data_IF_188390864381
#
_entry.id   IF_188390864381
#
_cell.length_a   1.000
_cell.length_b   1.000
_cell.length_c   1.000
_cell.angle_alpha   90.00
_cell.angle_beta   90.00
_cell.angle_gamma   90.00
#
_symmetry.space_group_name_H-M   'P 1'
#
loop_
_entity.id
_entity.type
_entity.pdbx_description
1 polymer ?
#
# COMPACT_ATOMS: atom_id res chain seq x y z
N UNK A 1 -9.53 10.12 -14.73
CA UNK A 1 -9.12 9.29 -13.64
C UNK A 1 -7.92 8.18 -13.98
N UNK A 2 -7.40 8.20 -12.85
CA UNK A 2 -6.40 7.90 -12.27
C UNK A 2 -6.50 6.11 -11.24
N UNK A 3 -5.19 5.73 -12.23
CA UNK A 3 -5.62 4.25 -11.44
C UNK A 3 -3.70 3.83 -10.66
N UNK A 4 -3.94 3.66 -9.84
CA UNK A 4 -2.72 2.61 -9.58
C UNK A 4 -3.07 1.32 -8.74
N UNK A 5 -2.31 0.62 -8.88
CA UNK A 5 -2.08 -1.11 -8.29
C UNK A 5 -0.77 -1.30 -7.38
N UNK A 6 -1.25 -1.56 -6.22
CA UNK A 6 0.04 -2.28 -5.36
C UNK A 6 -0.01 -3.34 -4.50
N UNK A 7 0.94 -3.70 -4.03
CA UNK A 7 0.85 -4.98 -3.11
C UNK A 7 2.55 -5.10 -2.43
N UNK A 8 2.17 -5.34 -1.24
CA UNK A 8 3.88 -6.14 -0.51
C UNK A 8 3.42 -6.82 0.10
N UNK A 9 3.72 -8.69 -0.47
CA UNK A 9 3.66 -9.34 0.11
C UNK A 9 4.64 -10.04 1.48
N UNK A 10 6.18 -9.23 1.01
CA UNK A 10 7.25 -9.86 2.00
C UNK A 10 6.72 -8.40 3.44
N UNK A 11 5.60 -7.45 2.87
CA UNK A 11 5.59 -6.41 4.28
C UNK A 11 4.52 -7.55 5.23
N UNK A 12 3.01 -7.80 4.75
CA UNK A 12 2.02 -8.60 5.08
C UNK A 12 2.43 -9.86 5.35
N UNK A 13 3.86 -10.71 5.11
CA UNK A 13 4.19 -11.88 5.48
C UNK A 13 5.16 -11.63 6.90
N UNK A 14 5.75 -10.36 6.92
CA UNK A 14 6.58 -10.28 8.15
C UNK A 14 5.46 -9.69 9.57
N UNK A 15 4.29 -8.90 9.23
CA UNK A 15 3.46 -8.56 9.73
C UNK A 15 1.80 -8.13 9.22
N UNK A 16 1.17 -8.93 9.32
CA UNK A 16 -0.02 -9.35 8.11
C UNK A 16 -0.71 -7.95 8.48
N UNK A 17 -1.47 -7.54 9.30
CA UNK A 17 -1.75 -6.26 10.13
C UNK A 17 -1.12 -4.57 9.74
N UNK A 18 0.01 -4.58 9.57
CA UNK A 18 0.75 -3.43 8.90
C UNK A 18 1.31 -3.46 7.70
N UNK A 19 1.02 -4.88 7.19
CA UNK A 19 0.85 -4.78 5.93
C UNK A 19 -0.22 -4.51 5.17
N UNK A 20 -1.14 -4.71 5.50
CA UNK A 20 -2.42 -4.30 4.90
C UNK A 20 -2.87 -3.04 5.00
N UNK A 21 -2.29 -2.62 5.63
CA UNK A 21 -2.43 -0.85 6.12
C UNK A 21 -1.40 -0.44 4.90
N UNK A 22 -0.31 -0.79 4.96
CA UNK A 22 0.73 -0.21 3.91
C UNK A 22 0.37 -0.34 2.73
N UNK A 23 -0.21 -1.11 2.00
CA UNK A 23 -0.87 -1.23 0.42
C UNK A 23 -1.98 -0.40 0.25
N UNK A 24 -2.66 -0.20 1.10
CA UNK A 24 -4.31 0.49 1.19
C UNK A 24 -3.34 1.96 0.95
N UNK A 25 -2.31 2.71 1.97
CA UNK A 25 -2.03 4.06 1.99
C UNK A 25 -1.06 3.90 0.85
N UNK A 26 -0.19 3.31 0.23
CA UNK A 26 0.43 3.10 -0.92
C UNK A 26 -0.13 3.56 -2.28
N UNK A 27 -1.09 2.98 -2.24
CA UNK A 27 -2.51 3.31 -3.19
C UNK A 27 -2.81 4.43 -3.56
N UNK A 28 -3.25 4.68 -1.91
CA UNK A 28 -3.80 6.44 -2.00
C UNK A 28 -3.05 6.95 -2.00
N UNK A 29 -1.40 7.24 -1.66
CA UNK A 29 -0.41 7.98 -1.54
C UNK A 29 -0.01 8.27 -3.31
N UNK A 30 -0.05 6.69 -4.10
CA UNK A 30 -0.07 6.79 -5.72
C UNK A 30 -1.19 7.96 -6.75
N UNK A 31 -1.86 7.65 -5.69
CA UNK A 31 -3.16 8.68 -6.42
C UNK A 31 -3.13 9.88 -6.48
N UNK A 32 -2.83 10.40 -5.11
CA UNK A 32 -2.51 12.09 -4.70
C UNK A 32 -1.49 12.42 -5.65
N UNK A 33 -0.28 11.14 -5.62
CA UNK A 33 0.75 11.99 -6.25
C UNK A 33 0.88 12.24 -8.12
N UNK A 34 -0.21 11.98 -8.15
CA UNK A 34 -0.78 12.14 -9.56
C UNK A 34 -1.88 13.71 -9.72
N UNK A 35 -2.14 14.19 -8.42
CA UNK A 35 -2.94 15.06 -9.03
C UNK A 35 -4.54 14.40 -8.74
N UNK A 36 -4.60 13.00 -8.47
CA UNK A 36 -6.48 12.89 -8.32
C UNK A 36 -6.64 12.02 -6.76
N UNK A 37 -7.69 12.82 -6.32
CA UNK A 37 -8.55 12.49 -5.20
C UNK A 37 -8.79 11.18 -5.64
N UNK A 38 -8.43 9.98 -4.29
CA UNK A 38 -9.17 9.14 -4.00
C UNK A 38 -10.26 8.67 -4.07
N UNK A 39 -10.83 7.62 -4.83
CA UNK A 39 -12.58 7.83 -4.40
C UNK A 39 -13.00 6.12 -3.67
N UNK A 40 -11.83 4.88 -4.69
CA UNK A 40 -12.50 3.75 -4.02
C UNK A 40 -11.31 2.13 -4.12
N UNK A 41 -11.12 1.34 -3.90
CA UNK A 41 -10.52 0.53 -4.09
C UNK A 41 -11.11 -0.31 -4.54
N UNK A 42 -10.81 -1.56 -5.11
CA UNK A 42 -10.78 -2.86 -5.50
C UNK A 42 -9.90 -3.68 -4.98
N UNK A 43 -10.16 -4.88 -4.26
CA UNK A 43 -8.89 -6.01 -3.58
C UNK A 43 -9.17 -7.21 -4.75
N UNK A 44 -7.85 -7.91 -5.00
CA UNK A 44 -7.60 -9.43 -5.20
C UNK A 44 -6.48 -10.20 -3.90
N UNK A 45 -7.55 -10.71 -3.28
CA UNK A 45 -6.51 -11.53 -1.75
C UNK A 45 -6.40 -12.68 -2.03
N UNK A 46 -4.79 -13.06 -2.15
CA UNK A 46 -3.83 -14.16 -2.53
C UNK A 46 -3.65 -14.94 -1.24
N UNK A 47 -3.91 -16.24 -0.72
CA UNK A 47 -3.52 -17.02 0.62
C UNK A 47 -3.38 -18.25 -0.01
N UNK A 48 -2.98 -19.43 1.16
CA UNK A 48 -2.73 -20.33 1.39
C UNK A 48 -4.17 -21.48 1.48
N UNK A 49 -3.69 -22.29 2.01
CA UNK A 49 -5.14 -23.42 2.40
C UNK A 49 -5.46 -22.39 3.90
N UNK A 50 -6.52 -22.26 3.73
CA UNK A 50 -7.78 -21.88 4.95
C UNK A 50 -7.75 -22.77 5.78
N UNK A 51 -7.36 -23.84 5.94
CA UNK A 51 -7.36 -25.46 5.98
C UNK A 51 -6.45 -24.94 7.69
N UNK A 52 -5.40 -24.48 7.26
CA UNK A 52 -4.18 -23.76 7.99
C UNK A 52 -4.34 -22.52 9.03
N UNK A 53 -4.47 -23.10 10.25
CA UNK A 53 -4.65 -21.87 11.08
C UNK A 53 -4.07 -20.85 11.32
N UNK A 54 -2.45 -21.14 10.99
CA UNK A 54 -1.58 -19.70 10.73
C UNK A 54 -2.21 -18.43 9.37
N UNK A 55 -2.44 -19.93 8.58
CA UNK A 55 -2.88 -18.62 7.31
C UNK A 55 -4.05 -17.70 7.41
N UNK A 56 -4.94 -18.21 7.98
CA UNK A 56 -6.29 -17.62 8.42
C UNK A 56 -5.69 -16.49 9.28
N UNK A 57 -4.98 -16.48 10.60
CA UNK A 57 -4.21 -15.63 10.89
C UNK A 57 -4.35 -14.21 10.33
N UNK A 58 -3.05 -14.75 9.30
CA UNK A 58 -2.57 -13.66 8.75
C UNK A 58 -3.33 -13.44 7.46
N UNK A 59 -4.45 -14.14 6.60
CA UNK A 59 -5.94 -13.53 6.37
C UNK A 59 -6.51 -12.20 7.05
N UNK A 60 -6.94 -12.99 8.21
CA UNK A 60 -7.59 -11.51 9.18
C UNK A 60 -7.19 -10.65 9.33
N UNK A 61 -5.78 -10.43 9.89
CA UNK A 61 -4.68 -9.44 10.28
C UNK A 61 -4.73 -8.56 9.03
N UNK A 62 -4.34 -8.76 8.23
CA UNK A 62 -4.58 -8.75 6.44
C UNK A 62 -6.01 -7.45 6.61
N UNK A 63 -6.88 -8.26 6.64
CA UNK A 63 -8.12 -7.41 6.31
C UNK A 63 -8.23 -6.59 7.36
N UNK A 64 -7.92 -6.89 8.53
CA UNK A 64 -7.82 -5.65 10.09
C UNK A 64 -7.04 -4.21 9.34
N UNK A 65 -5.88 -4.76 8.89
CA UNK A 65 -4.74 -3.64 8.36
C UNK A 65 -6.17 -2.77 7.48
N UNK A 66 -6.30 -3.58 6.38
CA UNK A 66 -6.44 -2.86 5.02
C UNK A 66 -8.02 -2.19 5.41
N UNK A 67 -8.93 -2.53 6.55
CA UNK A 67 -10.17 -1.80 7.03
C UNK A 67 -9.50 -0.73 7.94
N UNK A 68 -8.77 -0.52 8.42
CA UNK A 68 -8.46 0.21 9.83
C UNK A 68 -7.68 1.67 8.24
N UNK A 69 -7.00 1.31 7.54
CA UNK A 69 -6.65 2.22 6.67
C UNK A 69 -7.50 2.77 5.49
N UNK A 70 -8.59 1.66 4.93
CA UNK A 70 -9.76 2.21 4.25
C UNK A 70 -10.68 2.99 5.23
N UNK A 71 -11.30 2.82 6.26
CA UNK A 71 -11.90 3.72 6.75
C UNK A 71 -11.56 5.20 7.32
N UNK A 72 -9.97 5.12 7.93
CA UNK A 72 -9.20 6.14 8.05
C UNK A 72 -8.99 7.46 6.92
N UNK A 73 -8.73 6.03 5.82
CA UNK A 73 -8.37 7.56 4.57
C UNK A 73 -9.76 7.87 3.98
N UNK A 74 -11.00 7.12 4.36
CA UNK A 74 -12.20 7.63 3.38
C UNK A 74 -12.06 7.07 2.29
N UNK A 75 -11.88 5.70 2.15
CA UNK A 75 -11.28 4.79 0.69
C UNK A 75 -12.02 3.56 0.73
N UNK A 76 -13.42 3.33 0.52
CA UNK A 76 -13.57 2.17 0.49
C UNK A 76 -13.60 0.97 -0.15
N UNK A 77 -13.46 -0.26 0.04
CA UNK A 77 -13.71 -1.52 -0.71
C UNK A 77 -14.50 -1.61 -1.40
N UNK A 78 -14.93 -1.02 -2.98
CA UNK A 78 -16.17 -1.23 -4.08
C UNK A 78 -16.33 -2.89 -4.28
N UNK A 79 -15.34 -3.63 -4.67
CA UNK A 79 -15.56 -4.60 -5.20
C UNK A 79 -14.35 -5.71 -4.51
N UNK A 80 -14.00 -7.06 -4.45
CA UNK A 80 -12.68 -7.60 -4.80
C UNK A 80 -13.20 -9.10 -5.13
N UNK A 81 -11.74 -9.77 -4.88
CA UNK A 81 -11.75 -11.53 -5.05
C UNK A 81 -11.21 -12.03 -3.93
N UNK A 82 -11.40 -12.71 -3.53
CA UNK A 82 -10.58 -13.94 -3.03
C UNK A 82 -10.16 -15.20 -3.13
N UNK A 83 -8.94 -15.69 -3.34
CA UNK A 83 -8.24 -16.67 -3.84
C UNK A 83 -7.18 -17.69 -2.44
N UNK A 84 -7.72 -18.64 -2.53
CA UNK A 84 -7.40 -19.71 -1.64
C UNK A 84 -6.28 -21.07 -2.17
N UNK A 85 -6.21 -21.63 -1.22
CA UNK A 85 -5.12 -22.86 -1.89
C UNK A 85 -4.23 -22.44 -2.62
N UNK A 86 -3.53 -21.58 -3.06
CA UNK A 86 -2.49 -20.59 -3.65
C UNK A 86 -1.31 -21.56 -2.39
N UNK A 87 -0.99 -22.81 -3.87
CA UNK A 87 0.58 -23.29 -2.71
C UNK A 87 1.36 -24.32 -3.73
N UNK A 88 2.31 -24.63 -3.61
CA UNK A 88 3.01 -25.34 -4.34
C UNK A 88 4.18 -26.23 -3.54
N UNK A 89 3.66 -27.62 -4.05
CA UNK A 89 4.51 -28.52 -2.72
C UNK A 89 3.90 -28.45 -1.44
N UNK A 90 3.06 -28.13 -1.17
CA UNK A 90 2.47 -27.71 0.44
C UNK A 90 3.15 -26.54 1.03
N UNK A 91 3.53 -25.44 -0.06
CA UNK A 91 4.08 -24.54 0.90
C UNK A 91 2.86 -23.21 0.09
N UNK A 92 2.58 -22.76 1.23
CA UNK A 92 1.78 -21.51 0.94
C UNK A 92 2.30 -20.54 0.41
N UNK A 93 1.72 -19.68 -0.16
CA UNK A 93 2.70 -18.65 -0.82
C UNK A 93 2.72 -17.49 -0.24
N UNK A 94 3.22 -16.94 -0.11
CA UNK A 94 3.19 -15.24 0.91
C UNK A 94 1.69 -14.82 1.11
N UNK A 95 1.40 -14.32 2.40
CA UNK A 95 0.37 -13.07 1.96
C UNK A 95 0.05 -12.26 0.78
N UNK A 96 -1.00 -12.17 -0.16
CA UNK A 96 -0.74 -11.49 -1.24
C UNK A 96 -1.65 -10.60 -1.50
N UNK A 97 -2.24 -9.64 -1.06
CA UNK A 97 -3.32 -8.83 -1.10
C UNK A 97 -2.24 -7.97 -2.23
N UNK A 98 -3.65 -7.79 -3.40
CA UNK A 98 -3.53 -6.83 -4.58
C UNK A 98 -4.36 -5.81 -4.39
N UNK A 99 -4.20 -4.59 -4.22
CA UNK A 99 -5.10 -3.31 -4.47
C UNK A 99 -5.19 -2.62 -5.80
N UNK A 100 -6.38 -2.33 -6.13
CA UNK A 100 -6.40 -1.59 -7.24
C UNK A 100 -7.13 -0.38 -6.77
N UNK A 101 -6.75 0.92 -6.80
CA UNK A 101 -7.47 1.84 -6.57
C UNK A 101 -7.92 2.97 -7.90
N UNK A 102 -8.94 3.54 -7.76
CA UNK A 102 -8.97 4.74 -8.53
C UNK A 102 -9.41 5.69 -7.90
N UNK A 103 -9.21 6.86 -9.05
CA UNK A 103 -9.02 8.89 -8.18
C UNK A 103 -9.32 9.24 -9.55
N UNK A 104 -10.10 10.49 -9.02
CA UNK A 104 -10.45 12.11 -10.06
C UNK A 104 -9.77 12.58 -10.25
N UNK A 105 -9.14 13.12 -10.95
CA UNK A 105 -8.42 14.45 -11.26
C UNK A 105 -9.61 15.32 -11.82
N UNK A 106 -9.73 16.32 -11.19
CA UNK A 106 -11.24 17.29 -11.65
C UNK A 106 -10.43 18.45 -12.91
N UNK A 107 -9.43 18.99 -13.01
CA UNK A 107 -8.92 19.87 -13.87
C UNK A 107 -7.14 19.16 -14.54
N UNK A 108 -7.36 18.59 -15.55
CA UNK A 108 -6.56 17.77 -16.14
C UNK A 108 -5.01 18.84 -16.15
N UNK A 109 -4.99 20.12 -16.11
CA UNK A 109 -3.36 21.23 -15.79
C UNK A 109 -2.89 21.15 -14.55
N UNK A 110 -3.30 20.47 -13.83
CA UNK A 110 -2.91 20.03 -12.29
C UNK A 110 -2.39 18.16 -12.21
N UNK A 111 -2.42 17.95 -13.65
CA UNK A 111 -2.12 16.52 -13.30
C UNK A 111 -0.32 16.56 -13.70
N UNK A 112 0.37 16.43 -12.46
CA UNK A 112 1.69 15.56 -11.95
C UNK A 112 2.21 14.27 -12.49
N UNK A 113 3.31 14.57 -13.10
CA UNK A 113 4.14 13.51 -13.40
C UNK A 113 5.73 13.12 -12.61
N UNK A 114 6.67 12.87 -13.01
CA UNK A 114 7.92 12.47 -11.87
C UNK A 114 9.12 12.99 -12.95
N UNK A 115 9.01 13.80 -13.80
CA UNK A 115 9.74 14.88 -14.37
C UNK A 115 10.11 16.26 -14.29
N UNK A 116 10.68 16.26 -14.03
CA UNK A 116 11.08 17.77 -13.61
C UNK A 116 11.09 18.90 -14.55
N UNK A 117 9.98 19.53 -14.52
CA UNK A 117 10.08 20.84 -15.65
C UNK A 117 11.07 21.48 -15.99
N UNK A 118 11.34 22.31 -15.60
CA UNK A 118 12.51 23.53 -15.22
C UNK A 118 13.30 23.81 -13.99
N UNK A 119 14.40 24.08 -14.86
CA UNK A 119 15.71 24.33 -14.03
C UNK A 119 15.51 25.03 -13.17
N UNK A 120 15.91 25.26 -11.89
CA UNK A 120 15.51 26.45 -10.92
C UNK A 120 14.27 25.87 -10.22
N UNK A 121 13.33 24.82 -10.27
CA UNK A 121 12.31 24.57 -9.77
C UNK A 121 12.89 23.81 -8.32
N UNK A 122 12.00 24.22 -7.04
CA UNK A 122 12.54 23.93 -5.60
C UNK A 122 11.76 22.61 -5.66
N UNK A 123 12.69 22.12 -4.89
CA UNK A 123 12.45 20.12 -4.06
C UNK A 123 11.50 20.34 -2.85
N UNK A 124 10.43 19.89 -2.69
CA UNK A 124 10.22 19.99 -1.12
C UNK A 124 9.71 18.72 -0.78
N UNK A 125 10.19 18.69 0.44
CA UNK A 125 9.85 17.44 0.95
C UNK A 125 8.83 17.51 2.29
N UNK A 126 7.42 16.83 1.58
CA UNK A 126 6.08 17.08 2.91
C UNK A 126 6.28 15.93 3.71
N UNK A 127 6.02 16.01 5.11
CA UNK A 127 5.64 14.98 5.99
C UNK A 127 7.45 14.81 6.98
N UNK A 128 7.78 13.72 7.00
CA UNK A 128 9.02 13.30 8.35
C UNK A 128 9.43 11.92 7.38
N UNK A 129 10.98 12.24 6.91
CA UNK A 129 11.08 10.89 6.98
C UNK A 129 11.96 10.09 7.91
N UNK A 130 11.67 8.75 8.67
CA UNK A 130 12.29 8.53 9.42
C UNK A 130 12.67 6.82 9.01
N UNK A 131 14.23 6.86 9.74
CA UNK A 131 15.46 5.43 8.59
C UNK A 131 14.40 4.21 9.34
N UNK A 132 14.00 3.58 8.59
CA UNK A 132 13.62 1.92 8.81
C UNK A 132 14.60 0.77 7.52
N UNK A 133 15.10 -0.58 8.18
CA UNK A 133 15.77 -1.15 7.70
C UNK A 133 15.06 -2.29 7.62
N UNK A 134 14.11 -3.10 8.07
CA UNK A 134 13.03 -3.90 8.44
C UNK A 134 12.87 -4.28 7.27
N UNK A 135 12.60 -5.29 6.39
CA UNK A 135 12.06 -5.46 4.51
C UNK A 135 12.75 -4.98 3.71
N UNK A 136 13.42 -4.20 3.96
CA UNK A 136 14.47 -2.96 2.63
C UNK A 136 14.70 -3.87 1.92
N UNK A 137 14.71 -3.48 0.82
CA UNK A 137 15.69 -3.73 -0.48
C UNK A 137 16.76 -3.62 -0.34
N UNK A 138 16.88 -2.57 0.46
CA UNK A 138 18.59 -2.72 1.52
C UNK A 138 19.44 -3.38 1.20
N UNK A 139 18.80 -4.55 2.38
CA UNK A 139 18.63 -5.43 3.40
C UNK A 139 19.20 -6.99 2.38
N UNK A 140 18.19 -7.08 1.41
CA UNK A 140 17.90 -8.00 0.59
C UNK A 140 19.26 -7.87 -0.66
N UNK A 141 19.66 -6.69 -1.04
CA UNK A 141 20.28 -6.98 -1.92
C UNK A 141 22.28 -6.70 -1.48
N UNK A 142 22.21 -6.15 -0.21
CA UNK A 142 23.30 -6.15 0.47
C UNK A 142 23.72 -7.17 0.92
N UNK A 143 22.55 -7.49 1.62
CA UNK A 143 22.93 -8.99 2.86
C UNK A 143 22.26 -10.03 2.80
N UNK A 144 21.30 -10.49 1.64
CA UNK A 144 20.24 -11.52 1.00
C UNK A 144 19.18 -11.36 2.45
N UNK A 145 19.19 -10.57 3.42
CA UNK A 145 17.91 -10.27 4.57
C UNK A 145 16.83 -10.09 4.37
N UNK A 146 15.55 -10.79 4.27
CA UNK A 146 14.35 -10.67 4.24
C UNK A 146 14.16 -10.56 5.85
N UNK A 147 14.02 -10.07 6.91
CA UNK A 147 13.68 -9.97 8.05
C UNK A 147 13.77 -8.61 8.93
N UNK A 148 13.15 -8.60 9.75
CA UNK A 148 12.67 -7.39 10.62
C UNK A 148 11.06 -7.23 10.34
N UNK A 149 10.40 -6.29 11.27
CA UNK A 149 8.82 -5.79 10.81
C UNK A 149 8.96 -5.03 9.63
N UNK A 150 7.53 -4.50 8.76
CA UNK A 150 7.45 -3.68 7.81
C UNK A 150 7.76 -2.17 8.67
N UNK A 151 8.13 -0.92 8.02
CA UNK A 151 7.85 0.45 8.73
C UNK A 151 6.56 0.61 9.01
N UNK A 152 6.32 1.25 10.14
CA UNK A 152 5.31 1.66 10.79
C UNK A 152 4.73 2.70 10.11
N UNK A 153 2.90 2.32 9.60
CA UNK A 153 2.25 4.01 9.33
C UNK A 153 1.32 4.70 10.30
N UNK A 154 1.74 5.87 10.19
CA UNK A 154 0.94 6.66 10.39
C UNK A 154 -0.31 6.92 9.38
N UNK A 155 -1.14 6.65 10.00
CA UNK A 155 -2.75 6.98 9.05
C UNK A 155 -2.95 8.88 8.75
N UNK A 156 -2.45 9.32 10.03
CA UNK A 156 -2.61 10.47 10.46
C UNK A 156 -2.03 11.35 9.70
N UNK A 157 -0.63 11.17 9.68
CA UNK A 157 0.13 11.93 9.07
C UNK A 157 0.49 11.71 7.31
N UNK A 158 0.09 10.20 7.16
CA UNK A 158 -0.35 10.30 5.35
C UNK A 158 -1.68 11.14 5.32
N UNK A 159 -3.14 11.31 5.89
CA UNK A 159 -4.12 11.50 5.56
C UNK A 159 -3.84 13.07 5.01
N UNK A 160 -2.91 13.66 6.57
CA UNK A 160 -2.74 15.23 6.33
C UNK A 160 -1.77 15.88 5.38
N UNK A 161 -0.35 14.72 5.17
CA UNK A 161 0.85 15.53 4.23
C UNK A 161 0.10 15.04 2.41
N UNK A 162 -1.32 14.01 2.16
CA UNK A 162 -1.80 13.83 1.35
C UNK A 162 -2.69 15.15 0.64
N UNK A 163 -3.37 15.32 1.91
CA UNK A 163 -4.49 16.26 1.24
C UNK A 163 -3.42 18.25 1.22
N UNK A 164 -2.32 17.81 1.93
CA UNK A 164 -2.06 19.12 1.86
C UNK A 164 -1.56 19.28 0.30
N UNK A 165 -0.51 17.86 -0.33
CA UNK A 165 -0.29 17.73 -1.51
C UNK A 165 -1.41 18.15 -2.75
N UNK A 166 -2.73 17.67 -2.61
CA UNK A 166 -4.02 18.03 -3.04
C UNK A 166 -4.05 19.38 -3.19
N UNK A 167 -3.54 20.23 -2.57
CA UNK A 167 -4.27 21.80 -2.15
C UNK A 167 -2.96 22.57 -2.99
N UNK A 168 -2.09 21.82 -3.46
CA UNK A 168 -0.95 22.86 -4.40
C UNK A 168 -1.43 22.48 -5.65
#
# INVERSE_FOLDING_TARGET
IAISVDSSALYCKADPKTGGKQIVAENWRNLISVGAKPLAITNCLNFGSPEKPEVMGEFIDCINGMKEACEFLNFPVVSGNVSFYNETNSKSIHPTPVIGGIGIINDLKRITNIKTKENGNLIIIVGKTIGHLGQSAFLYENFSITDGPPPEINLFNEKNNGLAILEL
#
